data_IF_316901389786
#
_entry.id   IF_316901389786
#
_cell.length_a   1.000
_cell.length_b   1.000
_cell.length_c   1.000
_cell.angle_alpha   90.00
_cell.angle_beta   90.00
_cell.angle_gamma   90.00
#
_symmetry.space_group_name_H-M   'P 1'
#
loop_
_entity.id
_entity.type
_entity.pdbx_description
1 polymer ?
#
# COMPACT_ATOMS: atom_id res chain seq x y z
N UNK A 1 3.87 -8.81 -3.76
CA UNK A 1 5.16 -8.65 -4.70
C UNK A 1 5.10 -8.39 -6.20
N UNK A 2 3.78 -9.38 -6.68
CA UNK A 2 3.74 -9.15 -8.31
C UNK A 2 3.14 -7.73 -8.35
N UNK A 3 1.88 -7.22 -7.95
CA UNK A 3 0.80 -6.41 -8.22
C UNK A 3 2.03 -5.23 -8.23
N UNK A 4 2.69 -4.60 -6.82
CA UNK A 4 3.67 -3.98 -6.67
C UNK A 4 4.53 -3.56 -7.72
N UNK A 5 5.07 -4.37 -8.72
CA UNK A 5 6.19 -4.38 -9.55
C UNK A 5 5.67 -2.95 -10.41
N UNK A 6 4.29 -3.19 -10.99
CA UNK A 6 4.14 -2.32 -12.17
C UNK A 6 4.13 -0.55 -11.48
N UNK A 7 3.40 -0.48 -9.92
CA UNK A 7 3.96 0.54 -9.24
C UNK A 7 5.56 0.87 -9.35
N UNK A 8 6.11 -0.01 -9.07
CA UNK A 8 7.80 0.25 -9.09
C UNK A 8 8.51 0.78 -10.63
N UNK A 9 7.57 0.15 -11.78
CA UNK A 9 7.98 0.65 -12.81
C UNK A 9 7.73 1.97 -13.33
N UNK A 10 6.28 2.37 -12.77
CA UNK A 10 5.51 3.57 -13.25
C UNK A 10 6.59 5.12 -12.83
N UNK A 11 6.90 4.42 -11.38
CA UNK A 11 7.82 5.35 -10.37
C UNK A 11 8.87 5.40 -11.31
N UNK A 12 9.96 4.64 -11.58
CA UNK A 12 11.05 4.60 -12.13
C UNK A 12 11.13 4.57 -13.22
N UNK A 13 10.08 5.19 -14.28
CA UNK A 13 9.53 5.67 -15.54
C UNK A 13 9.11 7.38 -15.52
N UNK A 14 8.72 7.60 -14.11
CA UNK A 14 8.70 8.83 -13.86
C UNK A 14 7.06 9.48 -13.96
N UNK A 15 6.36 8.18 -13.93
CA UNK A 15 5.05 8.24 -14.50
C UNK A 15 3.85 8.47 -13.18
N UNK A 16 4.45 8.23 -11.90
CA UNK A 16 3.66 8.80 -10.73
C UNK A 16 4.74 8.76 -9.48
N UNK A 17 4.19 9.68 -8.79
CA UNK A 17 4.99 10.36 -7.65
C UNK A 17 5.28 9.51 -6.51
N UNK A 18 6.48 9.17 -5.63
CA UNK A 18 6.47 8.40 -4.61
C UNK A 18 5.75 8.15 -3.37
N UNK A 19 4.74 8.94 -3.60
CA UNK A 19 3.39 9.14 -2.61
C UNK A 19 2.90 7.94 -2.52
N UNK A 20 2.52 7.82 -4.54
CA UNK A 20 1.35 6.43 -4.84
C UNK A 20 2.40 5.41 -5.19
N UNK A 21 3.58 5.27 -4.60
CA UNK A 21 4.76 4.30 -4.68
C UNK A 21 4.33 3.23 -3.43
N UNK A 22 4.62 4.35 -2.58
CA UNK A 22 4.08 4.31 -1.19
C UNK A 22 2.66 3.69 -0.65
N UNK A 23 1.73 4.34 -0.61
CA UNK A 23 0.41 4.20 -0.65
C UNK A 23 0.10 1.93 -1.21
N UNK A 24 0.48 2.25 -2.79
CA UNK A 24 0.72 1.08 -3.04
C UNK A 24 1.19 0.01 -2.27
N UNK A 25 2.60 0.11 -2.44
CA UNK A 25 3.71 -1.12 -1.24
C UNK A 25 3.06 -1.17 0.08
N UNK A 26 2.83 -0.27 1.09
CA UNK A 26 2.12 -0.27 2.25
C UNK A 26 0.52 -1.18 2.39
N UNK A 27 -0.29 -0.79 1.63
CA UNK A 27 -1.70 -0.95 1.39
C UNK A 27 -1.85 -2.54 0.79
N UNK A 28 -1.27 -2.71 0.23
CA UNK A 28 -1.15 -4.17 -0.96
C UNK A 28 -0.17 -5.25 -0.25
N UNK A 29 0.73 -5.00 1.09
CA UNK A 29 1.29 -6.18 1.42
C UNK A 29 0.11 -7.43 1.58
N UNK A 30 0.53 -8.45 0.76
CA UNK A 30 -0.06 -10.02 1.17
C UNK A 30 0.29 -10.68 2.31
N UNK A 31 2.04 -10.41 1.78
CA UNK A 31 3.11 -11.54 2.44
C UNK A 31 2.22 -11.55 4.38
N UNK A 32 2.53 -10.30 4.40
CA UNK A 32 2.01 -10.14 6.02
C UNK A 32 0.43 -10.60 6.43
N UNK A 33 -0.47 -10.70 5.08
CA UNK A 33 -1.63 -11.03 5.57
C UNK A 33 -2.34 -12.13 5.39
N UNK A 34 -1.55 -13.25 3.93
CA UNK A 34 -2.04 -14.43 4.02
C UNK A 34 -2.06 -15.52 5.47
N UNK A 35 -0.92 -15.11 6.03
CA UNK A 35 -1.00 -16.06 7.83
C UNK A 35 -2.29 -15.63 8.23
N UNK A 36 -2.73 -14.32 8.39
CA UNK A 36 -4.13 -13.82 9.55
C UNK A 36 -5.08 -14.17 8.91
N UNK A 37 -4.99 -14.18 7.31
CA UNK A 37 -6.74 -14.70 6.09
C UNK A 37 -6.48 -15.86 6.73
N UNK A 38 -5.87 -16.91 7.09
CA UNK A 38 -5.76 -18.01 6.69
C UNK A 38 -6.63 -18.70 8.44
N UNK A 39 -5.81 -17.50 9.59
CA UNK A 39 -6.71 -18.06 10.81
C UNK A 39 -8.02 -17.03 10.97
N UNK A 40 -8.22 -15.85 10.84
CA UNK A 40 -9.11 -14.71 10.61
C UNK A 40 -9.17 -14.01 9.69
N UNK A 41 -10.54 -14.16 8.93
CA UNK A 41 -11.17 -13.04 7.74
C UNK A 41 -11.24 -12.06 8.45
N UNK A 42 -11.69 -11.73 10.18
CA UNK A 42 -12.33 -10.61 10.48
C UNK A 42 -11.08 -9.82 11.03
N UNK A 43 -10.22 -10.67 11.91
CA UNK A 43 -8.96 -9.70 11.83
C UNK A 43 -8.16 -8.92 11.16
N UNK A 44 -8.14 -9.76 9.87
CA UNK A 44 -7.37 -9.65 8.25
C UNK A 44 -8.50 -8.33 7.66
N UNK A 45 -9.51 -8.25 7.97
CA UNK A 45 -10.01 -7.25 7.37
C UNK A 45 -9.94 -5.89 8.25
N UNK A 46 -9.24 -5.76 9.65
CA UNK A 46 -9.49 -5.28 10.66
C UNK A 46 -7.62 -4.33 10.15
N UNK A 47 -6.87 -5.40 10.25
CA UNK A 47 -5.51 -4.73 9.94
C UNK A 47 -5.32 -4.27 8.39
N UNK A 48 -6.38 -4.66 7.28
CA UNK A 48 -6.36 -3.87 6.06
C UNK A 48 -7.07 -2.64 6.01
N UNK A 49 -7.94 -2.56 6.78
CA UNK A 49 -8.56 -1.16 7.34
C UNK A 49 -7.61 -0.36 7.54
N UNK A 50 -6.99 -0.31 9.17
CA UNK A 50 -6.12 0.43 9.01
C UNK A 50 -4.85 0.51 8.48
N UNK A 51 -4.35 -0.23 7.55
CA UNK A 51 -2.89 -0.33 6.70
C UNK A 51 -3.63 0.63 5.38
N UNK A 52 -4.83 0.30 5.33
CA UNK A 52 -5.45 1.45 4.63
C UNK A 52 -5.53 2.70 4.68
N UNK A 53 -6.16 3.21 5.73
CA UNK A 53 -6.11 4.54 6.10
C UNK A 53 -4.86 5.06 6.61
N UNK A 54 -4.26 4.13 7.43
CA UNK A 54 -2.73 4.97 7.99
C UNK A 54 -1.98 5.10 6.32
N UNK A 55 -1.90 4.46 5.02
CA UNK A 55 -1.17 4.59 3.92
C UNK A 55 -2.31 5.38 3.02
N UNK A 56 -3.28 5.68 2.92
CA UNK A 56 -3.82 6.75 2.89
C UNK A 56 -3.35 8.45 2.86
N UNK A 57 -3.46 8.18 4.46
CA UNK A 57 -3.09 9.56 5.43
C UNK A 57 -1.97 9.95 5.41
N UNK A 58 -0.79 8.92 5.24
CA UNK A 58 0.78 9.23 5.05
C UNK A 58 0.74 9.86 3.78
N UNK A 59 0.49 8.85 2.71
CA UNK A 59 0.66 8.81 0.74
C UNK A 59 -0.33 10.33 0.75
N UNK A 60 -1.40 10.46 1.42
CA UNK A 60 -2.22 11.84 0.68
C UNK A 60 -1.47 13.23 1.22
N UNK A 61 -1.04 13.47 2.66
CA UNK A 61 0.60 14.22 2.84
C UNK A 61 1.48 14.02 1.73
N UNK A 62 2.12 12.98 1.70
CA UNK A 62 2.90 13.14 1.04
C UNK A 62 2.56 13.81 -0.60
N UNK A 63 1.92 13.49 -1.30
CA UNK A 63 1.52 13.71 -2.28
C UNK A 63 0.75 15.53 -2.06
N UNK A 64 0.35 16.13 -1.31
CA UNK A 64 0.09 17.49 -1.36
C UNK A 64 1.58 18.20 -1.09
N UNK A 65 2.71 17.37 -0.13
CA UNK A 65 3.90 18.56 -0.47
C UNK A 65 4.63 18.19 -2.23
N UNK A 66 3.92 17.19 -3.29
CA UNK A 66 4.66 17.10 -4.20
C UNK A 66 5.82 15.67 -4.04
N UNK A 67 5.64 15.14 -3.29
CA UNK A 67 6.69 14.27 -3.37
C UNK A 67 5.89 12.28 -3.52
#
# INVERSE_FOLDING_TARGET
SGPHMIFVMMYAAGLIPFSVLFVSSFVQDGHGMLPLFAVSVRDSLRVKAFNLVFGLAVGGILYLFGV
#
